data_IF_185596280912
#
_entry.id   IF_185596280912
#
_cell.length_a   1.000
_cell.length_b   1.000
_cell.length_c   1.000
_cell.angle_alpha   90.00
_cell.angle_beta   90.00
_cell.angle_gamma   90.00
#
_symmetry.space_group_name_H-M   'P 1'
#
loop_
_entity.id
_entity.type
_entity.pdbx_description
1 polymer ?
#
# COMPACT_ATOMS: atom_id res chain seq x y z
N UNK A 1 -0.11 -5.03 -7.35
CA UNK A 1 -0.84 -5.53 -7.37
C UNK A 1 -2.29 -5.53 -6.55
N UNK A 2 -3.39 -4.42 -6.78
CA UNK A 2 -5.14 -4.77 -6.02
C UNK A 2 -5.31 -6.46 -5.76
N UNK A 3 -6.26 -6.47 -4.95
CA UNK A 3 -6.81 -7.48 -4.45
C UNK A 3 -8.12 -7.04 -3.66
N UNK A 4 -9.13 -6.92 -4.43
CA UNK A 4 -10.66 -6.45 -4.15
C UNK A 4 -11.62 -7.11 -4.92
N UNK A 5 -13.12 -6.69 -4.40
CA UNK A 5 -14.31 -7.44 -5.18
C UNK A 5 -13.74 -7.17 -6.21
N UNK A 6 -13.79 -6.35 -7.15
CA UNK A 6 -13.66 -5.92 -8.04
C UNK A 6 -12.58 -6.32 -9.47
N UNK A 7 -11.44 -6.59 -8.42
CA UNK A 7 -10.89 -7.33 -8.97
C UNK A 7 -10.36 -8.12 -7.99
N UNK A 8 -11.02 -9.63 -8.22
CA UNK A 8 -10.72 -10.95 -7.39
C UNK A 8 -9.37 -11.64 -7.84
N UNK A 9 -7.98 -10.89 -8.02
CA UNK A 9 -6.76 -11.73 -8.02
C UNK A 9 -6.60 -12.81 -6.65
N UNK A 10 -5.71 -13.46 -7.16
CA UNK A 10 -5.47 -14.87 -6.78
C UNK A 10 -4.24 -14.58 -6.17
N UNK A 11 -3.55 -15.45 -5.10
CA UNK A 11 -2.02 -15.48 -4.26
C UNK A 11 -1.77 -16.47 -5.11
N UNK A 12 -2.36 -17.12 -5.76
CA UNK A 12 -1.38 -18.26 -6.91
C UNK A 12 -1.52 -17.72 -8.31
N UNK A 13 -2.29 -17.02 -8.79
CA UNK A 13 -2.39 -16.22 -10.23
C UNK A 13 -1.07 -15.26 -9.96
N UNK A 14 -1.33 -14.31 -8.83
CA UNK A 14 -0.08 -13.32 -8.72
C UNK A 14 1.04 -13.99 -8.54
N UNK A 15 1.41 -15.30 -7.83
CA UNK A 15 2.82 -15.67 -7.38
C UNK A 15 3.19 -16.14 -9.01
N UNK A 16 2.66 -17.03 -9.86
CA UNK A 16 2.74 -17.36 -11.06
C UNK A 16 3.22 -16.41 -12.41
N UNK A 17 2.82 -15.11 -11.97
CA UNK A 17 2.87 -14.00 -12.72
C UNK A 17 4.24 -13.41 -12.34
N UNK A 18 4.68 -13.19 -11.29
CA UNK A 18 5.44 -12.94 -10.53
C UNK A 18 7.17 -13.93 -10.79
N UNK A 19 6.68 -15.05 -11.09
CA UNK A 19 7.70 -15.65 -11.56
C UNK A 19 8.22 -15.43 -12.68
N UNK A 20 7.09 -15.66 -13.86
CA UNK A 20 7.51 -15.16 -14.99
C UNK A 20 7.73 -13.68 -15.50
N UNK A 21 7.40 -12.62 -14.30
CA UNK A 21 8.27 -11.31 -14.50
C UNK A 21 9.96 -11.28 -13.48
N UNK A 22 10.25 -12.42 -12.68
CA UNK A 22 11.94 -12.58 -12.13
C UNK A 22 12.76 -12.97 -13.51
N UNK A 23 11.54 -14.09 -14.28
CA UNK A 23 12.36 -14.67 -15.30
C UNK A 23 12.99 -13.45 -16.59
N UNK A 24 12.45 -12.51 -16.61
CA UNK A 24 12.42 -11.82 -17.62
C UNK A 24 13.55 -10.97 -17.46
N UNK A 25 13.47 -10.59 -15.79
CA UNK A 25 14.64 -9.83 -15.17
C UNK A 25 15.95 -10.38 -14.97
N UNK A 26 15.96 -11.37 -15.17
CA UNK A 26 17.09 -12.54 -15.08
C UNK A 26 18.31 -12.44 -16.18
N UNK A 27 17.91 -11.99 -17.66
CA UNK A 27 18.23 -11.80 -18.94
C UNK A 27 19.87 -10.84 -18.91
N UNK A 28 20.97 -11.55 -19.48
CA UNK A 28 21.83 -11.04 -18.69
C UNK A 28 21.89 -9.74 -19.87
N UNK A 29 21.09 -9.21 -20.74
CA UNK A 29 21.48 -8.15 -21.81
C UNK A 29 20.91 -7.02 -20.58
N UNK A 30 20.24 -7.51 -19.62
CA UNK A 30 20.02 -5.88 -18.85
C UNK A 30 20.75 -5.56 -17.77
N UNK A 31 22.40 -5.31 -17.45
CA UNK A 31 23.38 -4.85 -16.66
C UNK A 31 22.62 -4.68 -15.49
N UNK A 32 21.65 -3.59 -15.55
CA UNK A 32 21.24 -2.96 -14.62
C UNK A 32 20.42 -3.33 -13.32
N UNK A 33 20.02 -4.61 -14.22
CA UNK A 33 19.10 -5.48 -13.24
C UNK A 33 19.28 -6.17 -12.11
N UNK A 34 20.76 -6.61 -12.01
CA UNK A 34 21.75 -8.03 -10.99
C UNK A 34 22.09 -7.17 -9.93
N UNK A 35 21.26 -6.24 -9.09
CA UNK A 35 21.21 -5.52 -8.02
C UNK A 35 20.12 -5.09 -7.65
N UNK A 36 19.22 -5.28 -8.16
CA UNK A 36 17.47 -5.12 -7.91
C UNK A 36 17.14 -6.39 -6.96
N UNK A 37 16.64 -6.46 -6.03
CA UNK A 37 15.95 -7.30 -5.13
C UNK A 37 14.34 -7.38 -5.61
N UNK A 38 13.50 -8.32 -6.08
CA UNK A 38 12.22 -8.16 -6.36
C UNK A 38 11.03 -9.22 -5.75
N UNK A 39 10.41 -8.41 -5.16
CA UNK A 39 9.60 -8.74 -4.09
C UNK A 39 8.20 -8.76 -4.48
N UNK A 40 7.21 -9.71 -4.33
CA UNK A 40 5.90 -9.71 -4.18
C UNK A 40 5.05 -9.33 -3.15
N UNK A 41 4.49 -8.34 -3.20
CA UNK A 41 3.24 -8.13 -2.15
C UNK A 41 2.32 -7.52 -3.04
N UNK A 42 0.63 -7.46 -2.15
CA UNK A 42 -0.27 -6.70 -2.57
C UNK A 42 -0.97 -5.84 -1.64
N UNK A 43 -1.53 -5.01 -2.20
CA UNK A 43 -2.78 -3.93 -2.12
C UNK A 43 -3.91 -4.52 -1.66
N UNK A 44 -4.64 -4.55 -0.65
CA UNK A 44 -5.95 -4.66 -0.33
C UNK A 44 -6.87 -3.92 -0.24
N UNK A 45 -8.15 -3.34 -0.83
CA UNK A 45 -9.28 -2.64 -0.36
C UNK A 45 -10.05 -3.44 0.91
N UNK A 46 -10.04 -2.94 2.03
CA UNK A 46 -10.91 -3.58 3.19
C UNK A 46 -12.10 -3.51 3.45
N UNK A 47 -12.59 -4.83 2.17
CA UNK A 47 -13.86 -5.35 2.15
C UNK A 47 -14.20 -6.72 2.15
N UNK A 48 -15.74 -7.51 1.68
CA UNK A 48 -15.36 -8.34 2.19
C UNK A 48 -14.74 -9.79 1.91
N UNK A 49 -13.95 -9.46 0.61
CA UNK A 49 -13.31 -10.57 0.00
C UNK A 49 -12.09 -10.38 0.93
N UNK A 50 -11.57 -9.19 1.43
CA UNK A 50 -10.26 -9.20 2.58
C UNK A 50 -10.33 -9.39 3.48
N UNK A 51 -11.91 -8.89 4.39
CA UNK A 51 -12.19 -10.10 5.41
C UNK A 51 -11.91 -11.69 5.44
N UNK A 52 -12.90 -12.73 4.60
CA UNK A 52 -12.42 -13.79 3.95
C UNK A 52 -10.78 -14.11 3.88
N UNK A 53 -10.21 -13.77 3.10
CA UNK A 53 -8.78 -13.98 2.73
C UNK A 53 -7.93 -14.16 4.58
N UNK A 54 -7.92 -12.20 5.06
CA UNK A 54 -7.58 -12.40 6.27
C UNK A 54 -7.85 -13.58 7.75
N UNK A 55 -9.21 -14.26 7.25
CA UNK A 55 -9.10 -15.42 7.88
C UNK A 55 -8.72 -16.90 7.74
N UNK A 56 -8.47 -16.95 6.27
CA UNK A 56 -7.94 -17.52 5.69
C UNK A 56 -6.24 -17.93 5.59
N UNK A 57 -5.84 -16.52 6.24
CA UNK A 57 -4.33 -16.43 6.41
C UNK A 57 -4.14 -16.13 4.74
N UNK A 58 -4.61 -16.12 4.00
CA UNK A 58 -3.98 -16.07 2.51
C UNK A 58 -4.09 -14.73 1.57
N UNK A 59 -2.60 -14.35 2.28
CA UNK A 59 -1.96 -12.94 1.91
C UNK A 59 -0.91 -12.92 1.60
N UNK A 60 -0.38 -11.60 0.92
CA UNK A 60 0.74 -11.59 0.25
C UNK A 60 1.23 -10.14 0.99
N UNK A 61 2.01 -10.41 2.57
CA UNK A 61 2.66 -9.38 2.90
C UNK A 61 3.76 -8.49 2.61
N UNK A 62 4.31 -7.78 3.13
CA UNK A 62 5.65 -6.88 2.48
C UNK A 62 6.45 -7.31 3.91
N UNK A 63 7.53 -7.63 3.62
CA UNK A 63 8.32 -8.04 4.72
C UNK A 63 9.58 -6.82 4.52
N UNK A 64 9.54 -6.37 5.95
CA UNK A 64 10.31 -5.09 6.08
C UNK A 64 10.51 -5.24 7.41
N UNK A 65 11.82 -4.53 7.71
CA UNK A 65 13.02 -4.23 9.43
C UNK A 65 12.05 -5.72 10.54
N UNK A 66 11.81 -6.60 10.04
CA UNK A 66 11.26 -7.75 10.83
C UNK A 66 9.82 -7.90 10.92
N UNK A 67 9.04 -6.75 10.53
CA UNK A 67 7.68 -6.91 10.68
C UNK A 67 7.20 -7.58 8.90
N UNK A 68 6.06 -8.08 9.37
CA UNK A 68 4.61 -8.33 8.28
C UNK A 68 3.94 -7.18 8.15
N UNK A 69 4.24 -6.65 7.03
CA UNK A 69 3.04 -5.21 6.62
C UNK A 69 2.17 -6.04 5.92
N UNK A 70 0.92 -5.78 6.40
CA UNK A 70 -0.22 -6.15 5.05
C UNK A 70 -0.75 -4.18 4.53
N UNK A 71 -0.14 -4.24 3.34
CA UNK A 71 -0.85 -2.65 2.50
C UNK A 71 -2.53 -3.46 2.53
N UNK A 72 -3.40 -1.72 2.81
CA UNK A 72 -4.67 -2.05 2.95
C UNK A 72 -4.86 -0.31 2.82
N UNK A 73 -5.76 -0.27 1.76
CA UNK A 73 -6.48 0.86 1.46
C UNK A 73 -8.04 1.20 2.00
N UNK A 74 -8.91 1.56 1.95
CA UNK A 74 -10.34 2.19 1.94
C UNK A 74 -10.75 3.15 0.80
N UNK A 75 -12.19 3.19 1.05
CA UNK A 75 -12.78 4.52 0.10
C UNK A 75 -12.21 5.93 0.36
N UNK A 76 -11.99 6.72 -0.31
CA UNK A 76 -11.21 8.20 -0.02
C UNK A 76 -12.29 8.87 0.67
N UNK A 77 -13.46 8.69 0.43
CA UNK A 77 -14.46 10.40 0.67
C UNK A 77 -15.22 9.72 1.95
N UNK A 78 -15.93 8.37 1.97
CA UNK A 78 -16.28 8.35 3.50
C UNK A 78 -15.71 7.55 4.13
N UNK A 79 -15.41 7.54 5.73
CA UNK A 79 -15.12 6.67 6.67
C UNK A 79 -15.33 5.06 6.32
N UNK A 80 -14.99 4.19 6.60
CA UNK A 80 -15.55 2.91 6.77
C UNK A 80 -15.68 2.88 8.33
N UNK A 81 -17.05 2.77 8.40
CA UNK A 81 -17.64 2.36 10.26
C UNK A 81 -17.38 1.61 10.98
N UNK A 82 -16.00 0.65 10.22
CA UNK A 82 -15.34 -0.66 10.98
C UNK A 82 -13.82 -0.39 11.01
N UNK A 83 -13.32 0.93 10.45
CA UNK A 83 -11.66 1.04 10.12
C UNK A 83 -10.55 0.35 11.16
N UNK A 84 -10.83 0.72 12.35
CA UNK A 84 -10.27 0.28 13.61
C UNK A 84 -10.40 -1.11 13.84
N UNK A 85 -11.65 -1.56 13.88
CA UNK A 85 -11.35 -3.28 14.18
C UNK A 85 -11.35 -3.87 13.38
N UNK A 86 -10.85 -3.28 12.11
CA UNK A 86 -10.40 -4.28 10.91
C UNK A 86 -8.95 -4.03 11.25
N UNK A 87 -8.42 -3.41 11.42
CA UNK A 87 -6.96 -2.88 11.58
C UNK A 87 -6.78 -3.35 12.73
N UNK A 88 -7.35 -3.44 13.92
CA UNK A 88 -7.04 -4.64 15.15
C UNK A 88 -7.15 -5.78 14.83
N UNK A 89 -7.74 -6.62 13.97
CA UNK A 89 -8.02 -7.74 13.61
C UNK A 89 -6.72 -8.43 12.67
N UNK A 90 -6.30 -6.85 11.69
CA UNK A 90 -5.44 -7.56 11.28
C UNK A 90 -3.73 -7.86 12.15
N UNK A 91 -3.79 -6.66 13.13
CA UNK A 91 -2.78 -6.94 14.27
C UNK A 91 -3.10 -8.34 15.04
N UNK A 92 -4.13 -8.75 15.19
CA UNK A 92 -4.30 -10.32 15.76
C UNK A 92 -3.93 -11.43 14.88
N UNK A 93 -3.89 -11.09 13.64
CA UNK A 93 -3.15 -12.53 12.49
C UNK A 93 -1.62 -12.12 12.82
N UNK A 94 -1.14 -10.85 13.54
CA UNK A 94 0.27 -11.08 13.83
C UNK A 94 0.88 -10.23 12.42
N UNK A 95 0.44 -9.47 11.49
CA UNK A 95 0.55 -8.55 10.80
C UNK A 95 0.29 -7.21 11.58
N UNK A 96 1.67 -6.18 10.78
CA UNK A 96 1.33 -5.00 10.87
C UNK A 96 0.59 -4.07 9.84
N UNK A 97 -0.52 -3.60 10.36
CA UNK A 97 -1.65 -2.69 9.10
C UNK A 97 -0.32 -1.76 8.35
N UNK A 98 -0.62 -1.53 7.32
CA UNK A 98 -0.12 -0.06 6.68
C UNK A 98 -0.82 0.38 5.64
N UNK A 99 -1.37 1.49 5.98
CA UNK A 99 -2.47 2.34 5.33
C UNK A 99 -1.77 2.48 4.00
N UNK A 100 -1.93 2.39 2.79
CA UNK A 100 -1.67 3.01 1.90
C UNK A 100 -2.22 4.70 1.50
N UNK A 101 -1.00 5.55 0.97
CA UNK A 101 -1.20 6.68 0.71
C UNK A 101 -2.52 7.54 1.67
N UNK A 102 -2.01 7.82 3.05
CA UNK A 102 -3.27 8.11 4.06
C UNK A 102 -4.06 9.49 3.46
N UNK A 103 -2.78 10.62 2.75
CA UNK A 103 -3.32 11.67 2.42
C UNK A 103 -3.68 11.98 1.62
N UNK A 104 -4.86 10.78 1.55
CA UNK A 104 -6.19 10.83 -0.11
C UNK A 104 -6.90 10.99 0.83
N UNK A 105 -7.05 10.11 1.83
CA UNK A 105 -8.82 9.93 2.25
C UNK A 105 -8.99 11.43 2.82
N UNK A 106 -10.00 11.96 2.16
CA UNK A 106 -10.61 13.32 2.52
C UNK A 106 -11.04 13.25 3.86
N UNK A 107 -11.81 12.53 4.56
CA UNK A 107 -12.06 12.72 5.70
C UNK A 107 -11.07 12.58 7.20
N UNK A 108 -9.91 12.43 6.83
CA UNK A 108 -9.13 12.04 7.80
C UNK A 108 -8.32 13.11 8.03
N UNK A 109 -8.36 13.95 9.57
CA UNK A 109 -8.35 14.80 9.57
C UNK A 109 -6.58 14.63 10.97
N UNK A 110 -6.48 15.90 11.22
CA UNK A 110 -4.62 15.21 11.81
C UNK A 110 -5.02 14.20 13.28
N UNK A 111 -5.99 14.59 14.27
CA UNK A 111 -6.34 14.06 15.37
C UNK A 111 -6.55 12.51 15.01
N UNK A 112 -7.37 12.43 13.30
CA UNK A 112 -7.60 11.01 12.92
C UNK A 112 -6.24 9.83 12.81
N UNK A 113 -4.84 10.82 12.27
CA UNK A 113 -3.96 9.80 11.90
C UNK A 113 -3.29 9.87 13.22
N UNK A 114 -3.29 10.80 14.42
CA UNK A 114 -2.76 10.78 15.60
C UNK A 114 -3.36 9.29 16.37
N UNK A 115 -4.34 9.68 16.31
CA UNK A 115 -5.14 8.04 16.60
C UNK A 115 -4.58 6.55 16.47
N UNK A 116 -4.67 7.00 14.57
CA UNK A 116 -3.80 5.61 14.28
C UNK A 116 -2.84 5.17 14.50
N UNK A 117 -2.05 6.42 14.38
CA UNK A 117 -0.55 6.03 14.73
C UNK A 117 0.11 5.45 16.90
N UNK A 118 -1.33 5.75 17.42
CA UNK A 118 -1.63 5.36 19.05
C UNK A 118 -1.82 4.35 18.59
N UNK A 119 -2.36 3.40 17.84
CA UNK A 119 -2.59 2.21 17.48
C UNK A 119 -1.73 1.33 16.66
N UNK A 120 -0.72 1.64 16.74
CA UNK A 120 0.42 1.25 15.89
C UNK A 120 0.04 1.06 14.18
N UNK A 121 -0.77 1.66 13.87
CA UNK A 121 -0.79 2.09 12.29
C UNK A 121 0.30 2.19 11.61
N UNK A 122 1.06 1.51 10.75
CA UNK A 122 2.03 2.42 10.04
C UNK A 122 1.32 2.73 8.64
N UNK A 123 2.22 3.91 7.76
CA UNK A 123 1.50 4.85 7.47
C UNK A 123 2.61 4.64 5.84
N UNK A 124 2.08 4.58 4.54
CA UNK A 124 2.64 4.47 3.45
C UNK A 124 2.50 5.85 2.74
N UNK A 125 3.29 7.04 2.33
CA UNK A 125 3.42 8.05 1.67
C UNK A 125 3.34 7.52 0.21
N UNK A 126 2.49 8.22 -0.56
CA UNK A 126 2.99 7.90 -1.96
C UNK A 126 3.35 9.13 -2.46
N UNK A 127 4.64 8.93 -3.21
CA UNK A 127 5.22 9.98 -3.84
C UNK A 127 4.53 10.91 -4.73
N UNK A 128 4.24 10.62 -5.34
CA UNK A 128 3.21 11.52 -6.64
C UNK A 128 2.34 12.59 -5.62
N UNK A 129 1.68 12.41 -4.23
CA UNK A 129 1.44 13.14 -3.84
C UNK A 129 2.17 14.64 -3.71
N UNK A 130 3.30 14.41 -3.61
CA UNK A 130 4.33 15.47 -3.13
C UNK A 130 4.05 16.05 -4.60
N UNK A 131 4.00 16.09 -5.44
CA UNK A 131 4.35 16.68 -6.89
C UNK A 131 3.41 17.54 -7.47
N UNK A 132 2.14 16.80 -6.48
CA UNK A 132 0.49 17.65 -6.81
C UNK A 132 -0.41 16.85 -7.99
N UNK A 133 0.44 15.81 -8.11
CA UNK A 133 -0.51 14.87 -9.02
C UNK A 133 -1.98 14.50 -8.60
N UNK A 134 -1.66 14.37 -7.29
CA UNK A 134 -3.26 14.27 -7.23
C UNK A 134 -4.37 16.02 -6.61
N UNK A 135 -3.89 16.61 -7.27
CA UNK A 135 -4.04 18.08 -6.52
C UNK A 135 -3.39 18.96 -5.74
N UNK A 136 -3.64 20.23 -5.75
CA UNK A 136 -3.00 20.79 -4.22
C UNK A 136 -3.08 20.44 -2.97
N UNK A 137 -4.41 20.29 -2.48
CA UNK A 137 -4.88 19.81 -1.29
C UNK A 137 -4.60 19.00 -0.82
N UNK A 138 -4.29 17.59 -1.74
CA UNK A 138 -3.91 16.45 -1.13
C UNK A 138 -2.04 16.56 -1.49
N UNK A 139 -1.81 17.67 -1.79
CA UNK A 139 -0.09 17.69 -1.68
C UNK A 139 0.41 18.47 -0.67
N UNK A 140 -0.49 19.05 -0.03
CA UNK A 140 -0.25 20.06 1.20
C UNK A 140 -0.44 19.13 2.33
N UNK A 141 -1.54 18.36 2.47
CA UNK A 141 -1.67 16.76 3.42
C UNK A 141 -0.48 16.50 3.74
N UNK A 142 0.00 15.67 2.16
CA UNK A 142 1.18 14.44 2.23
C UNK A 142 2.38 15.22 2.96
N UNK A 143 2.79 16.78 2.52
CA UNK A 143 3.56 17.69 2.93
C UNK A 143 3.41 17.99 4.65
N UNK A 144 2.32 18.09 5.06
CA UNK A 144 2.29 18.04 6.32
C UNK A 144 2.33 16.74 7.07
N UNK A 145 1.65 15.43 7.04
CA UNK A 145 1.83 14.84 7.18
C UNK A 145 3.30 14.34 7.16
N UNK A 146 4.39 14.25 6.10
CA UNK A 146 5.50 13.78 6.32
C UNK A 146 6.69 14.88 7.48
N UNK A 147 6.09 16.10 7.30
CA UNK A 147 6.76 17.16 8.08
C UNK A 147 6.90 16.94 9.88
N UNK A 148 5.50 16.29 9.90
CA UNK A 148 5.13 15.56 11.47
C UNK A 148 5.86 14.31 11.79
N UNK A 149 6.97 13.69 10.56
CA UNK A 149 7.19 12.92 10.60
C UNK A 149 6.14 10.91 10.83
N UNK A 150 5.17 11.26 10.28
CA UNK A 150 3.87 9.91 10.23
C UNK A 150 3.82 9.12 9.38
N UNK A 151 4.89 8.79 8.14
CA UNK A 151 5.75 8.19 7.36
C UNK A 151 6.53 7.04 7.81
N UNK A 152 5.67 5.79 7.92
CA UNK A 152 6.91 4.92 7.96
C UNK A 152 7.65 4.25 6.55
N UNK A 153 6.96 3.99 5.44
CA UNK A 153 7.33 3.39 4.31
C UNK A 153 6.70 4.65 3.53
N UNK A 154 7.51 4.19 1.75
CA UNK A 154 7.01 4.82 0.77
C UNK A 154 6.83 4.06 -0.56
N UNK A 155 5.85 4.48 -1.52
CA UNK A 155 5.15 4.17 -2.79
C UNK A 155 5.00 4.85 -3.73
N UNK A 156 5.13 4.25 -4.68
CA UNK A 156 4.29 5.43 -6.11
C UNK A 156 3.31 4.95 -6.36
N UNK A 157 2.50 4.04 -5.89
CA UNK A 157 1.34 3.84 -6.49
C UNK A 157 1.33 3.56 -8.25
N UNK A 158 2.44 2.97 -8.63
CA UNK A 158 2.43 3.00 -10.07
C UNK A 158 1.83 1.71 -10.89
N UNK A 159 0.66 2.35 -11.67
CA UNK A 159 -0.39 1.06 -12.17
C UNK A 159 0.05 1.10 -14.41
N UNK A 160 1.59 2.12 -14.83
CA UNK A 160 1.90 2.38 -15.71
C UNK A 160 2.94 2.73 -16.28
N UNK A 161 3.59 2.45 -17.29
CA UNK A 161 5.06 3.29 -17.45
C UNK A 161 4.41 4.41 -17.79
N UNK A 162 3.57 5.01 -18.42
CA UNK A 162 3.03 6.28 -18.45
C UNK A 162 3.34 7.11 -17.47
N UNK A 163 2.81 6.62 -16.34
CA UNK A 163 2.18 7.38 -14.96
C UNK A 163 4.06 7.46 -14.72
N UNK A 164 4.59 7.22 -15.03
CA UNK A 164 6.42 6.93 -14.41
C UNK A 164 6.89 8.01 -15.20
N UNK A 165 6.83 8.40 -16.66
CA UNK A 165 7.21 9.37 -17.90
C UNK A 165 6.35 10.74 -17.52
N UNK A 166 5.13 10.91 -17.07
CA UNK A 166 4.57 11.89 -16.25
C UNK A 166 5.36 12.34 -15.29
N UNK A 167 6.25 11.40 -14.56
CA UNK A 167 6.48 11.93 -13.17
C UNK A 167 7.80 12.22 -13.29
N UNK A 168 8.56 11.84 -14.20
CA UNK A 168 10.16 12.40 -14.34
C UNK A 168 10.30 13.54 -15.98
N UNK A 169 8.92 13.85 -16.02
CA UNK A 169 9.12 15.12 -17.40
C UNK A 169 8.89 16.25 -16.55
#
# INVERSE_FOLDING_TARGET
PHIMEDIPNTNAGLRERFQELKEKFRKPEDAYCGTVELNLAAEYMMDNLFAERLEADDLLPIYEGGYRYLLVETTGFTPPMNLLPVLKRIQTKGYRPLLAHPERYLYMGTSYYCMLKQEQVAFQLNLPSLTGAYGTYIQKKAVSLLKAGMYDLTGTDMHSSKHFKEWLG
#
